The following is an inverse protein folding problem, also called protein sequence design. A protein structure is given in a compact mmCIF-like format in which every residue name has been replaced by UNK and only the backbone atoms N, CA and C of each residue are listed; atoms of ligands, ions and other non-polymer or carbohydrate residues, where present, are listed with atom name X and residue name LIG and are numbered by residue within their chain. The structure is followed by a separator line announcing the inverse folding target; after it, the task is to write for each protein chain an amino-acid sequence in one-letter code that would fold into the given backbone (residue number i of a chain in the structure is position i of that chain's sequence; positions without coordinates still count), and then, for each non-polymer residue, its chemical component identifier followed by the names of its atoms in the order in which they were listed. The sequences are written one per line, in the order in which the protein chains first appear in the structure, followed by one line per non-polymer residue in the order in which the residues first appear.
data_IF_439247789437
#
_entry.id   IF_439247789437
#
_cell.length_a   1.000
_cell.length_b   1.000
_cell.length_c   1.000
_cell.angle_alpha   90.00
_cell.angle_beta   90.00
_cell.angle_gamma   90.00
#
_symmetry.space_group_name_H-M   'P 1'
#
loop_
_entity.id
_entity.type
_entity.pdbx_description
1 polymer ?
#
# COMPACT_ATOMS: atom_id res chain seq x y z
N UNK A 1 24.34 -12.58 -37.37
CA UNK A 1 23.87 -13.46 -37.43
C UNK A 1 24.35 -14.68 -36.41
N UNK A 2 23.30 -15.11 -35.22
CA UNK A 2 23.73 -16.54 -34.53
C UNK A 2 22.26 -16.26 -33.79
N UNK A 3 21.78 -17.45 -34.06
CA UNK A 3 20.78 -18.39 -33.62
C UNK A 3 20.42 -18.61 -32.42
N UNK A 4 19.14 -18.22 -32.07
CA UNK A 4 18.33 -18.32 -31.25
C UNK A 4 18.12 -19.77 -30.49
N UNK A 5 17.58 -19.92 -29.66
CA UNK A 5 17.20 -21.11 -29.13
C UNK A 5 15.84 -20.96 -27.90
N UNK A 6 15.02 -21.17 -28.39
CA UNK A 6 13.91 -21.37 -27.88
C UNK A 6 13.41 -23.14 -27.37
N UNK A 7 13.55 -22.69 -25.82
CA UNK A 7 13.29 -24.67 -24.89
C UNK A 7 11.65 -24.00 -24.46
N UNK A 8 10.68 -24.91 -25.02
CA UNK A 8 9.24 -25.01 -24.86
C UNK A 8 9.18 -25.99 -23.55
N UNK A 9 9.10 -26.04 -22.94
CA UNK A 9 8.68 -27.28 -22.14
C UNK A 9 7.22 -27.46 -21.68
N UNK A 10 6.33 -28.05 -22.59
CA UNK A 10 4.87 -28.28 -22.12
C UNK A 10 4.42 -29.57 -21.32
N UNK A 11 3.13 -29.41 -20.69
CA UNK A 11 2.19 -29.76 -20.44
C UNK A 11 2.34 -30.83 -19.42
N UNK A 12 1.70 -31.34 -17.94
CA UNK A 12 1.68 -32.48 -17.86
C UNK A 12 0.35 -31.95 -16.49
N UNK A 13 -1.22 -32.30 -17.16
CA UNK A 13 -1.77 -32.88 -16.31
C UNK A 13 -2.32 -33.92 -15.69
N UNK A 14 -2.81 -33.27 -14.55
CA UNK A 14 -3.60 -34.69 -13.97
C UNK A 14 -3.85 -33.96 -12.26
N UNK A 15 -5.05 -34.35 -11.58
CA UNK A 15 -6.52 -34.79 -12.41
C UNK A 15 -7.66 -34.34 -11.27
N UNK A 16 -8.61 -35.02 -11.94
CA UNK A 16 -9.51 -34.70 -10.97
C UNK A 16 -10.24 -35.87 -10.38
N UNK A 17 -10.48 -35.46 -9.10
CA UNK A 17 -11.62 -36.70 -8.66
C UNK A 17 -13.00 -35.58 -7.92
N UNK A 18 -14.16 -36.08 -8.29
CA UNK A 18 -15.17 -35.66 -8.18
C UNK A 18 -15.85 -36.90 -7.29
N UNK A 19 -16.97 -36.85 -5.94
CA UNK A 19 -17.72 -37.32 -5.68
C UNK A 19 -19.24 -36.20 -5.27
N UNK A 20 -19.81 -36.11 -5.95
CA UNK A 20 -21.45 -35.79 -5.58
C UNK A 20 -22.15 -36.67 -4.56
N UNK A 21 -22.76 -36.17 -3.35
CA UNK A 21 -23.48 -37.40 -2.16
C UNK A 21 -24.58 -36.33 -2.15
N UNK A 22 -25.59 -36.64 -2.71
CA UNK A 22 -26.87 -36.26 -2.62
C UNK A 22 -27.25 -36.27 -0.86
N UNK A 23 -28.58 -35.69 -0.88
CA UNK A 23 -29.19 -34.91 0.84
C UNK A 23 -30.05 -34.23 0.55
N UNK A 24 -31.19 -34.19 0.34
CA UNK A 24 -32.43 -33.19 0.38
C UNK A 24 -33.01 -33.40 1.74
N UNK A 25 -32.91 -32.15 2.21
CA UNK A 25 -34.29 -32.20 3.37
C UNK A 25 -35.19 -31.31 3.11
N UNK A 26 -36.25 -31.16 2.75
CA UNK A 26 -37.31 -30.09 3.16
C UNK A 26 -37.48 -29.46 4.60
N UNK A 27 -38.17 -27.75 4.68
CA UNK A 27 -38.39 -28.30 6.49
C UNK A 27 -38.51 -26.49 6.43
N UNK A 28 -39.69 -25.89 6.64
CA UNK A 28 -40.02 -24.84 6.56
C UNK A 28 -39.63 -24.14 8.50
N UNK A 29 -39.25 -22.97 8.15
CA UNK A 29 -39.88 -22.08 9.20
C UNK A 29 -39.41 -20.62 9.12
N UNK A 30 -40.24 -20.12 9.07
CA UNK A 30 -40.41 -18.61 8.85
C UNK A 30 -39.71 -18.19 10.36
N UNK A 31 -39.02 -17.21 10.69
CA UNK A 31 -39.28 -16.20 12.11
C UNK A 31 -38.22 -15.47 11.36
N UNK A 32 -38.45 -14.30 11.50
CA UNK A 32 -38.17 -12.86 11.49
C UNK A 32 -38.12 -12.46 13.07
N UNK A 33 -36.72 -13.00 13.31
CA UNK A 33 -36.01 -12.57 14.39
C UNK A 33 -35.24 -11.15 13.88
N UNK A 34 -35.31 -9.78 13.85
CA UNK A 34 -34.79 -8.72 13.64
C UNK A 34 -33.67 -9.07 14.71
N UNK A 35 -32.57 -9.13 14.31
CA UNK A 35 -31.11 -9.16 14.74
C UNK A 35 -31.12 -7.73 14.86
N UNK A 36 -31.09 -7.36 15.93
CA UNK A 36 -30.24 -6.24 16.14
C UNK A 36 -28.92 -6.47 15.78
N UNK A 37 -28.36 -6.02 14.68
CA UNK A 37 -27.63 -6.13 14.45
C UNK A 37 -26.55 -5.05 15.12
N UNK A 38 -26.28 -5.15 16.11
CA UNK A 38 -24.87 -4.38 16.79
C UNK A 38 -23.77 -4.84 15.76
N UNK A 39 -23.35 -3.70 15.21
CA UNK A 39 -21.96 -3.63 14.14
C UNK A 39 -21.42 -4.08 15.21
N UNK A 40 -20.29 -4.85 15.00
CA UNK A 40 -19.25 -5.62 15.76
C UNK A 40 -18.32 -4.03 16.13
N UNK A 41 -17.87 -4.40 17.24
CA UNK A 41 -16.58 -3.11 17.49
C UNK A 41 -15.98 -3.29 16.53
N UNK A 42 -15.71 -1.78 15.63
CA UNK A 42 -14.24 -1.76 14.85
C UNK A 42 -13.79 -2.31 15.30
N UNK A 43 -12.84 -3.22 14.37
CA UNK A 43 -11.40 -3.87 14.99
C UNK A 43 -10.76 -2.73 15.27
N UNK A 44 -9.64 -3.29 16.82
CA UNK A 44 -8.42 -2.21 16.54
C UNK A 44 -7.92 -1.64 15.54
N UNK A 45 -7.56 -3.02 15.04
CA UNK A 45 -7.13 -3.00 13.20
C UNK A 45 -7.32 -1.73 12.25
N UNK A 46 -9.50 -1.36 12.50
CA UNK A 46 -9.50 -0.61 11.50
C UNK A 46 -9.89 0.81 12.54
N UNK A 47 -9.29 0.77 13.31
CA UNK A 47 -9.31 2.08 14.10
C UNK A 47 -8.33 3.05 13.91
N UNK A 48 -7.12 1.89 14.50
CA UNK A 48 -5.46 2.01 13.73
C UNK A 48 -5.42 2.82 12.45
N UNK A 49 -6.09 1.86 11.67
CA UNK A 49 -5.87 2.12 9.91
C UNK A 49 -6.77 3.91 9.53
N UNK A 50 -8.30 4.00 10.32
CA UNK A 50 -8.69 5.07 10.29
C UNK A 50 -7.65 6.39 10.67
N UNK A 51 -6.88 5.92 12.04
CA UNK A 51 -5.98 7.56 12.45
C UNK A 51 -5.03 7.66 11.60
N UNK A 52 -4.66 5.90 10.66
CA UNK A 52 -3.57 6.32 9.81
C UNK A 52 -3.98 7.58 8.18
N UNK A 53 -4.72 6.78 8.26
CA UNK A 53 -5.55 7.71 6.72
C UNK A 53 -5.95 9.45 7.57
N UNK A 54 -5.96 9.50 8.36
CA UNK A 54 -6.01 11.04 8.88
C UNK A 54 -4.67 11.61 8.96
N UNK A 55 -3.72 10.98 9.21
CA UNK A 55 -2.05 11.28 9.06
C UNK A 55 -2.02 11.40 8.01
N UNK A 56 -2.13 10.50 6.71
CA UNK A 56 -1.45 10.52 5.71
C UNK A 56 -2.51 11.10 4.41
N UNK A 57 -3.92 11.61 4.83
CA UNK A 57 -4.39 12.54 3.99
C UNK A 57 -4.72 13.70 4.35
N UNK A 58 -5.01 13.23 6.11
CA UNK A 58 -5.29 15.29 6.73
C UNK A 58 -6.58 15.85 5.43
N UNK A 59 -6.98 17.17 6.08
CA UNK A 59 -8.15 17.80 5.51
C UNK A 59 -7.09 18.85 4.31
N UNK A 60 -5.96 18.78 4.54
CA UNK A 60 -5.04 19.79 3.88
C UNK A 60 -4.46 19.12 2.78
N UNK A 61 -4.73 17.83 2.47
CA UNK A 61 -3.34 16.55 1.45
C UNK A 61 -2.46 15.69 2.21
N UNK A 62 -2.40 16.15 3.91
CA UNK A 62 -1.21 15.18 4.05
C UNK A 62 -0.53 15.08 4.31
N UNK A 63 0.37 13.91 4.80
CA UNK A 63 2.08 13.57 4.34
C UNK A 63 2.01 13.45 3.11
N UNK A 64 0.79 12.90 2.28
CA UNK A 64 1.55 12.27 1.27
C UNK A 64 1.07 13.29 0.46
N UNK A 65 0.55 14.56 0.27
CA UNK A 65 0.70 16.03 -0.67
C UNK A 65 2.17 16.58 -0.04
N UNK A 66 2.77 16.78 0.68
CA UNK A 66 3.52 16.96 1.36
C UNK A 66 5.03 16.46 0.69
N UNK A 67 4.87 15.09 0.58
CA UNK A 67 6.06 14.24 0.14
C UNK A 67 5.86 14.43 -1.35
N UNK A 68 4.89 14.11 -2.11
CA UNK A 68 5.12 14.64 -3.72
C UNK A 68 4.91 16.45 -3.82
N UNK A 69 4.55 17.10 -3.50
CA UNK A 69 4.96 18.36 -3.21
C UNK A 69 6.63 18.33 -3.69
N UNK A 70 7.10 18.41 -2.11
CA UNK A 70 8.81 18.31 -2.08
C UNK A 70 9.33 17.09 -3.15
N UNK A 71 9.04 16.13 -3.81
CA UNK A 71 9.63 15.00 -4.39
C UNK A 71 9.52 16.07 -6.19
N UNK A 72 8.58 16.80 -6.54
CA UNK A 72 8.35 17.71 -7.54
C UNK A 72 9.52 18.87 -7.55
N UNK A 73 9.40 19.47 -6.20
CA UNK A 73 10.05 20.73 -6.11
C UNK A 73 11.40 20.70 -5.81
N UNK A 74 12.17 19.46 -5.87
CA UNK A 74 13.58 19.17 -5.79
C UNK A 74 14.18 19.31 -7.35
N UNK A 75 14.85 20.37 -7.12
CA UNK A 75 15.82 21.32 -8.58
C UNK A 75 17.41 21.02 -8.01
N UNK A 76 17.62 20.95 -6.28
CA UNK A 76 19.05 20.81 -6.41
C UNK A 76 19.64 19.64 -5.21
N UNK A 77 19.86 19.35 -4.86
CA UNK A 77 20.60 18.02 -4.21
C UNK A 77 21.66 18.77 -3.43
N UNK A 78 21.07 19.07 -2.20
CA UNK A 78 21.78 19.95 -1.46
C UNK A 78 21.75 19.53 0.15
N UNK A 79 22.72 19.88 1.21
CA UNK A 79 22.26 19.29 2.28
C UNK A 79 20.63 19.39 2.95
N UNK A 80 20.27 20.58 2.74
CA UNK A 80 19.17 20.76 2.88
C UNK A 80 18.11 19.59 2.77
N UNK A 81 17.68 19.67 1.35
CA UNK A 81 17.07 18.84 0.24
C UNK A 81 17.00 17.60 1.11
N UNK A 82 18.39 16.59 1.23
CA UNK A 82 18.70 15.18 1.89
C UNK A 82 18.05 15.35 3.82
N UNK A 83 18.64 16.36 4.48
CA UNK A 83 17.33 16.51 5.64
C UNK A 83 16.27 16.15 5.11
N UNK A 84 15.66 17.08 4.47
CA UNK A 84 14.22 16.87 4.50
C UNK A 84 14.10 15.73 3.70
N UNK A 85 14.13 15.39 2.75
CA UNK A 85 14.09 13.75 2.64
C UNK A 85 14.47 12.68 3.79
N UNK A 86 15.04 12.83 4.25
CA UNK A 86 14.93 12.08 5.45
C UNK A 86 14.42 12.04 6.83
N UNK A 87 13.60 13.17 7.32
CA UNK A 87 12.53 14.04 7.66
C UNK A 87 11.27 12.77 7.25
N UNK A 88 11.04 13.48 5.90
CA UNK A 88 9.78 12.61 5.31
C UNK A 88 9.83 10.91 5.11
N UNK A 89 11.07 10.74 4.84
CA UNK A 89 11.26 9.05 4.94
C UNK A 89 10.74 8.52 6.20
N UNK A 90 11.70 9.16 7.42
CA UNK A 90 11.63 8.59 9.11
C UNK A 90 9.86 9.44 9.68
N UNK A 91 8.73 10.09 8.75
CA UNK A 91 8.21 10.10 9.07
C UNK A 91 6.84 9.39 8.57
N UNK A 92 7.05 9.01 7.20
CA UNK A 92 6.44 7.51 5.98
C UNK A 92 6.78 6.25 7.62
N UNK A 93 7.96 6.05 7.84
CA UNK A 93 8.28 4.93 8.76
C UNK A 93 7.10 4.84 10.15
N UNK A 94 7.27 6.02 10.68
CA UNK A 94 7.00 6.12 11.56
C UNK A 94 5.47 5.70 11.69
N UNK A 95 4.79 6.29 10.54
CA UNK A 95 3.10 6.05 10.28
C UNK A 95 3.37 4.51 10.26
N UNK A 96 4.36 3.78 8.96
CA UNK A 96 3.89 2.40 8.85
C UNK A 96 4.19 1.80 9.94
N UNK A 97 4.78 1.82 11.21
CA UNK A 97 5.16 0.87 12.10
C UNK A 97 3.94 1.02 12.96
N UNK A 98 2.99 2.18 13.13
CA UNK A 98 1.66 1.69 14.07
C UNK A 98 0.75 1.25 12.82
N UNK A 99 0.25 1.00 11.81
CA UNK A 99 -0.45 0.78 10.97
C UNK A 99 -0.64 -0.46 10.62
N UNK A 100 -1.61 -1.17 9.78
CA UNK A 100 -1.62 -2.56 9.33
C UNK A 100 -0.97 -2.75 8.54
N UNK A 101 -0.69 -3.87 8.64
CA UNK A 101 0.77 -4.54 6.83
C UNK A 101 0.48 -4.14 5.75
N UNK A 102 -0.71 -3.85 5.15
CA UNK A 102 -0.84 -3.58 4.21
C UNK A 102 -0.60 -1.78 3.73
N UNK A 103 -0.97 -1.27 4.94
CA UNK A 103 -0.46 0.55 5.11
C UNK A 103 1.27 0.35 4.86
N UNK A 104 1.45 -0.85 5.89
CA UNK A 104 3.24 -0.46 5.79
C UNK A 104 3.93 -0.99 4.72
N UNK A 105 3.20 -1.95 3.72
CA UNK A 105 3.83 -2.26 2.70
C UNK A 105 4.09 -1.24 1.97
N UNK A 106 2.89 -0.56 1.53
CA UNK A 106 2.56 0.51 0.75
C UNK A 106 3.77 2.13 0.80
N UNK A 107 3.51 2.14 2.35
CA UNK A 107 4.20 3.51 2.67
C UNK A 107 5.65 2.85 2.47
N UNK A 108 6.18 1.68 3.16
CA UNK A 108 7.55 1.74 2.57
C UNK A 108 8.01 1.42 0.85
N UNK A 109 7.00 1.34 0.29
CA UNK A 109 7.60 1.89 -1.11
C UNK A 109 7.62 3.59 -1.73
N UNK A 110 6.77 4.10 -0.57
CA UNK A 110 6.52 5.73 -0.58
C UNK A 110 7.87 5.86 -0.10
N UNK A 111 8.60 5.65 0.65
CA UNK A 111 9.39 5.94 1.33
C UNK A 111 10.79 5.79 0.59
N UNK A 112 11.14 4.72 -0.84
CA UNK A 112 12.01 4.86 -1.42
C UNK A 112 12.68 6.05 -2.23
N UNK A 113 11.78 6.96 -2.93
CA UNK A 113 12.49 8.18 -3.51
C UNK A 113 13.11 8.98 -2.64
N UNK A 114 13.19 9.00 -1.16
CA UNK A 114 13.61 10.21 -0.10
C UNK A 114 14.92 9.14 0.27
N UNK A 115 14.98 7.92 0.62
CA UNK A 115 16.00 6.81 0.68
C UNK A 115 16.90 7.13 -0.97
N UNK A 116 16.43 7.34 -1.88
CA UNK A 116 17.63 6.82 -2.96
C UNK A 116 17.79 8.38 -2.98
N UNK A 117 17.50 9.61 -3.03
CA UNK A 117 17.41 10.87 -2.91
C UNK A 117 19.08 11.27 -1.67
N UNK A 118 18.66 10.62 -0.71
CA UNK A 118 19.67 10.82 0.27
C UNK A 118 21.52 10.05 0.75
N UNK A 119 21.27 8.78 -0.31
CA UNK A 119 21.91 8.15 -0.74
C UNK A 119 22.78 8.56 -1.77
N UNK A 120 22.08 9.08 -2.71
CA UNK A 120 22.39 9.69 -4.10
C UNK A 120 23.58 11.04 -3.57
N UNK A 121 22.68 12.49 -2.04
CA UNK A 121 23.59 13.03 -1.79
C UNK A 121 24.64 12.57 -0.83
N UNK A 122 24.68 12.13 -0.08
CA UNK A 122 25.91 11.48 0.65
C UNK A 122 26.92 10.52 0.28
N UNK A 123 26.85 9.87 -0.98
CA UNK A 123 27.77 9.62 -2.23
C UNK A 123 27.74 9.56 -3.63
N UNK A 124 27.70 11.37 -3.42
CA UNK A 124 27.86 12.52 -4.26
C UNK A 124 27.74 11.66 -5.69
N UNK A 125 26.45 11.44 -5.90
CA UNK A 125 26.12 10.82 -7.12
C UNK A 125 24.65 11.83 -7.62
N UNK A 126 24.33 11.35 -9.00
CA UNK A 126 22.99 11.75 -9.42
C UNK A 126 21.75 11.04 -8.66
N UNK A 127 20.77 12.34 -8.50
CA UNK A 127 19.83 11.80 -8.15
C UNK A 127 18.69 12.05 -9.45
N UNK A 128 18.19 10.54 -9.68
CA UNK A 128 16.88 10.68 -11.18
C UNK A 128 15.60 10.00 -10.07
N UNK A 129 14.56 11.36 -9.95
CA UNK A 129 13.01 10.66 -9.59
C UNK A 129 12.33 9.54 -10.72
N UNK A 130 12.22 8.52 -9.77
CA UNK A 130 11.57 7.78 -10.29
C UNK A 130 10.34 7.83 -9.60
N UNK A 131 9.07 8.76 -10.21
CA UNK A 131 7.79 8.86 -9.49
C UNK A 131 6.49 7.72 -9.51
N UNK A 132 6.97 6.98 -10.16
CA UNK A 132 5.74 5.53 -10.83
C UNK A 132 5.64 4.79 -9.54
N UNK A 133 6.70 4.49 -8.87
CA UNK A 133 6.20 3.74 -7.39
C UNK A 133 5.53 4.26 -6.60
N UNK A 134 6.05 5.60 -6.05
CA UNK A 134 5.64 6.53 -5.36
C UNK A 134 4.27 6.84 -5.45
N UNK A 135 3.93 7.18 -7.04
CA UNK A 135 2.88 7.09 -7.44
C UNK A 135 1.35 6.30 -6.97
N UNK A 136 1.91 5.37 -7.82
CA UNK A 136 1.36 4.30 -7.50
C UNK A 136 0.56 3.68 -6.13
N UNK A 137 1.71 3.69 -5.14
CA UNK A 137 1.48 3.39 -3.90
C UNK A 137 0.19 4.94 -3.34
N UNK A 138 0.95 5.83 -3.60
CA UNK A 138 -0.08 6.50 -3.13
C UNK A 138 -1.43 6.85 -3.08
N UNK A 139 -1.76 6.27 -4.61
CA UNK A 139 -3.29 5.81 -5.13
C UNK A 139 -3.83 4.79 -4.53
N UNK A 140 -2.42 3.80 -4.08
CA UNK A 140 -3.51 2.80 -3.14
C UNK A 140 -3.80 3.09 -1.95
N UNK A 141 -2.95 3.92 -0.93
CA UNK A 141 -3.33 4.42 -0.05
C UNK A 141 -4.62 5.16 0.07
N UNK A 142 -4.51 6.23 -0.91
CA UNK A 142 -5.84 6.74 -1.09
C UNK A 142 -6.99 6.54 -0.92
N UNK A 143 -7.24 4.94 -2.24
CA UNK A 143 -8.67 4.08 -2.06
C UNK A 143 -8.75 3.38 -1.07
N UNK A 144 -7.62 3.48 0.09
CA UNK A 144 -7.79 2.38 1.16
C UNK A 144 -8.28 3.49 2.69
N UNK A 145 -7.76 4.23 1.93
CA UNK A 145 -8.64 5.85 3.41
C UNK A 145 -10.09 6.41 2.69
N UNK A 146 -10.62 6.68 1.57
CA UNK A 146 -11.95 6.67 1.20
C UNK A 146 -12.98 6.47 1.95
N UNK A 147 -13.41 4.69 2.64
CA UNK A 147 -14.04 4.11 2.51
C UNK A 147 -14.15 4.67 4.64
N UNK A 148 -12.68 5.12 4.99
CA UNK A 148 -12.60 5.31 6.70
C UNK A 148 -12.60 6.76 6.55
N UNK A 149 -12.20 7.50 6.12
CA UNK A 149 -12.99 9.60 6.24
C UNK A 149 -13.78 9.55 6.11
#
# INVERSE_FOLDING_TARGET
MKKLSFLACALLLTGCTTTPSDGAVEGANQSEAASSTSAPPRTAVEEADAATCQTLIGTDGGLISDSAEFLTNVSEMNAATATEAARLAGTLEGVADTSSARFRNLLTVMQEPFHDLEAAYENGRRFSLNPERFKSASKEVIALCEPLM
#
